data_IF_930957238642
#
_entry.id   IF_930957238642
#
_cell.length_a   1.000
_cell.length_b   1.000
_cell.length_c   1.000
_cell.angle_alpha   90.00
_cell.angle_beta   90.00
_cell.angle_gamma   90.00
#
_symmetry.space_group_name_H-M   'P 1'
#
loop_
_entity.id
_entity.type
_entity.pdbx_description
1 polymer ?
#
# COMPACT_ATOMS: atom_id res chain seq x y z
N UNK A 1 16.24 -7.72 50.23
CA UNK A 1 16.78 -8.78 49.21
C UNK A 1 15.33 -9.05 48.63
N UNK A 2 14.13 -9.94 49.44
CA UNK A 2 13.37 -11.08 48.95
C UNK A 2 11.86 -9.50 48.67
N UNK A 3 11.65 -8.50 49.11
CA UNK A 3 11.09 -7.32 48.81
C UNK A 3 11.55 -7.04 47.17
N UNK A 4 12.55 -6.79 46.65
CA UNK A 4 12.85 -6.36 45.69
C UNK A 4 12.66 -7.03 44.31
N UNK A 5 12.59 -8.80 44.67
CA UNK A 5 12.33 -9.98 43.86
C UNK A 5 10.83 -10.04 43.77
N UNK A 6 10.59 -9.52 44.73
CA UNK A 6 8.69 -9.80 44.52
C UNK A 6 8.34 -8.69 43.59
N UNK A 7 8.72 -7.26 43.72
CA UNK A 7 8.31 -6.35 43.15
C UNK A 7 8.75 -6.86 41.47
N UNK A 8 10.02 -6.46 40.89
CA UNK A 8 10.19 -7.20 39.72
C UNK A 8 9.62 -7.99 39.12
N UNK A 9 9.34 -9.04 39.96
CA UNK A 9 8.57 -9.76 39.29
C UNK A 9 6.81 -9.82 39.01
N UNK A 10 6.16 -8.67 39.84
CA UNK A 10 4.71 -8.28 39.33
C UNK A 10 5.15 -7.15 38.32
N UNK A 11 6.55 -6.65 38.55
CA UNK A 11 6.66 -5.61 37.32
C UNK A 11 6.71 -6.32 35.92
N UNK A 12 7.58 -7.50 35.78
CA UNK A 12 7.37 -8.32 34.44
C UNK A 12 6.46 -8.87 34.29
N UNK A 13 5.09 -9.43 34.91
CA UNK A 13 4.11 -10.72 35.09
C UNK A 13 3.33 -9.35 34.13
N UNK A 14 2.75 -7.91 35.08
CA UNK A 14 2.02 -6.96 34.08
C UNK A 14 2.05 -6.17 33.18
N UNK A 15 3.75 -6.26 32.75
CA UNK A 15 4.30 -5.81 31.37
C UNK A 15 3.39 -7.17 30.31
N UNK A 16 3.91 -8.53 31.05
CA UNK A 16 3.76 -9.20 29.69
C UNK A 16 2.14 -9.56 29.59
N UNK A 17 1.12 -9.36 30.67
CA UNK A 17 0.23 -9.24 30.43
C UNK A 17 -0.54 -8.27 29.26
N UNK A 18 -0.10 -6.75 29.47
CA UNK A 18 -0.39 -6.06 28.74
C UNK A 18 -0.12 -5.94 27.28
N UNK A 19 1.22 -6.36 27.11
CA UNK A 19 1.59 -6.63 25.89
C UNK A 19 0.88 -7.76 25.08
N UNK A 20 0.76 -9.14 25.87
CA UNK A 20 -0.38 -10.22 25.24
C UNK A 20 -1.89 -9.70 25.55
N UNK A 21 -2.18 -9.24 25.80
CA UNK A 21 -4.02 -8.23 25.95
C UNK A 21 -3.59 -7.80 24.54
N UNK A 22 -2.79 -6.25 24.18
CA UNK A 22 -2.57 -6.37 22.94
C UNK A 22 -2.39 -6.51 21.97
N UNK A 23 -1.69 -7.90 21.77
CA UNK A 23 -1.93 -8.74 20.81
C UNK A 23 -3.00 -9.28 20.48
N UNK A 24 -3.94 -9.61 21.28
CA UNK A 24 -4.92 -10.23 21.07
C UNK A 24 -5.87 -9.02 20.82
N UNK A 25 -6.10 -7.87 20.87
CA UNK A 25 -7.20 -7.00 20.21
C UNK A 25 -6.74 -6.59 19.22
N UNK A 26 -5.63 -6.55 18.72
CA UNK A 26 -4.81 -6.77 17.76
C UNK A 26 -5.42 -7.81 16.91
N UNK A 27 -5.23 -8.59 17.04
CA UNK A 27 -5.58 -9.92 16.12
C UNK A 27 -7.28 -10.07 15.68
N UNK A 28 -7.90 -9.40 16.88
CA UNK A 28 -9.79 -9.50 17.11
C UNK A 28 -10.14 -8.16 16.56
N UNK A 29 -9.49 -7.23 16.43
CA UNK A 29 -9.91 -6.04 15.30
C UNK A 29 -10.49 -6.50 13.94
N UNK A 30 -11.27 -5.99 13.70
CA UNK A 30 -12.21 -6.18 12.06
C UNK A 30 -11.17 -6.02 10.99
N UNK A 31 -10.75 -6.95 10.09
CA UNK A 31 -9.72 -6.12 9.10
C UNK A 31 -10.65 -4.78 8.65
N UNK A 32 -9.49 -4.05 8.47
CA UNK A 32 -9.29 -2.69 7.73
C UNK A 32 -9.89 -2.81 6.33
N UNK A 33 -11.08 -2.06 5.42
CA UNK A 33 -10.87 -2.61 4.39
C UNK A 33 -9.31 -2.07 3.33
N UNK A 34 -8.97 -1.22 3.93
CA UNK A 34 -7.22 -1.42 3.09
C UNK A 34 -6.54 -2.54 3.42
N UNK A 35 -6.47 -3.48 4.58
CA UNK A 35 -6.17 -4.74 4.74
C UNK A 35 -6.37 -6.07 3.87
N UNK A 36 -7.72 -5.56 3.22
CA UNK A 36 -8.17 -6.32 2.45
C UNK A 36 -7.44 -6.12 0.88
N UNK A 37 -6.63 -5.25 0.66
CA UNK A 37 -6.21 -5.09 -0.52
C UNK A 37 -4.60 -6.06 -0.53
N UNK A 38 -4.63 -6.65 0.68
CA UNK A 38 -2.84 -7.54 1.10
C UNK A 38 -4.14 -8.90 1.42
N UNK A 39 -4.92 -9.64 0.86
CA UNK A 39 -5.44 -10.70 1.27
C UNK A 39 -5.22 -11.35 -0.06
N UNK A 40 -5.81 -12.56 -0.08
CA UNK A 40 -5.86 -13.84 -1.19
C UNK A 40 -7.12 -13.64 -0.95
N UNK A 41 -7.45 -14.24 -2.25
CA UNK A 41 -9.29 -14.32 -2.87
C UNK A 41 -10.44 -14.70 -1.78
N UNK A 42 -9.84 -15.37 -0.88
CA UNK A 42 -10.60 -16.44 0.07
C UNK A 42 -10.66 -15.36 1.65
N UNK A 43 -9.89 -13.97 1.67
CA UNK A 43 -9.94 -13.50 2.30
C UNK A 43 -8.88 -13.59 3.37
N UNK A 44 -8.03 -14.41 3.19
CA UNK A 44 -6.91 -15.02 4.51
C UNK A 44 -5.88 -13.99 3.94
N UNK A 45 -5.17 -13.53 5.14
CA UNK A 45 -3.77 -12.31 5.00
C UNK A 45 -2.88 -12.98 4.20
N UNK A 46 -2.05 -12.54 3.45
CA UNK A 46 -0.75 -12.92 2.58
C UNK A 46 0.47 -13.31 3.55
N UNK A 47 1.22 -13.87 3.36
CA UNK A 47 2.41 -14.44 4.24
C UNK A 47 3.52 -13.63 3.89
N UNK A 48 3.33 -12.38 2.84
CA UNK A 48 4.19 -11.79 2.22
C UNK A 48 3.60 -10.47 1.73
N UNK A 49 4.20 -9.26 1.33
CA UNK A 49 3.62 -8.36 0.66
C UNK A 49 3.04 -9.05 -0.39
N UNK A 50 1.70 -8.94 -1.13
CA UNK A 50 0.70 -8.73 -1.88
C UNK A 50 -0.39 -7.85 -2.75
N UNK A 51 -0.61 -8.07 -3.63
CA UNK A 51 -1.57 -6.76 -3.95
C UNK A 51 -2.92 -7.86 -4.57
N UNK A 52 -4.05 -7.96 -4.12
CA UNK A 52 -5.47 -8.52 -4.27
C UNK A 52 -4.78 -10.29 -4.22
N UNK A 53 -4.06 -10.69 -3.19
CA UNK A 53 -3.11 -11.94 -3.23
C UNK A 53 -2.47 -12.01 -4.50
N UNK A 54 -1.94 -11.09 -5.78
CA UNK A 54 -0.90 -11.51 -6.70
C UNK A 54 0.47 -10.49 -5.84
N UNK A 55 1.34 -11.64 -6.35
CA UNK A 55 3.00 -11.18 -6.12
C UNK A 55 3.86 -10.86 -6.88
N UNK A 56 4.38 -9.84 -7.60
CA UNK A 56 4.91 -9.93 -8.72
C UNK A 56 6.70 -9.72 -8.13
N UNK A 57 7.33 -10.53 -9.71
CA UNK A 57 8.43 -11.31 -9.87
C UNK A 57 8.00 -12.95 -9.23
N UNK A 58 7.11 -12.96 -8.49
CA UNK A 58 6.85 -14.71 -8.32
C UNK A 58 5.88 -15.45 -8.73
N UNK A 59 4.78 -15.07 -9.64
CA UNK A 59 3.89 -15.65 -10.24
C UNK A 59 3.88 -14.89 -11.97
N UNK A 60 3.42 -16.02 -12.24
CA UNK A 60 3.17 -15.57 -13.99
C UNK A 60 1.37 -14.29 -13.90
N UNK A 61 1.68 -14.29 -15.17
CA UNK A 61 0.97 -12.91 -15.63
C UNK A 61 -0.52 -12.87 -15.35
N UNK A 62 -0.64 -14.16 -16.03
CA UNK A 62 -2.00 -15.39 -16.39
C UNK A 62 -2.46 -15.58 -14.93
N UNK A 63 -1.65 -16.27 -13.92
CA UNK A 63 -1.98 -16.59 -12.49
C UNK A 63 -2.38 -14.89 -11.52
N UNK A 64 -1.79 -14.54 -11.86
CA UNK A 64 -2.47 -12.70 -11.34
C UNK A 64 -3.61 -12.49 -11.79
N UNK A 65 -3.66 -12.79 -13.15
CA UNK A 65 -5.17 -12.20 -13.81
C UNK A 65 -6.30 -13.03 -12.95
N UNK A 66 -5.61 -14.62 -12.50
CA UNK A 66 -7.18 -15.52 -12.21
C UNK A 66 -7.23 -15.22 -10.98
N UNK A 67 -6.30 -14.51 -9.96
CA UNK A 67 -6.58 -14.15 -8.80
C UNK A 67 -7.43 -13.08 -8.65
N UNK A 68 -7.25 -12.04 -9.55
CA UNK A 68 -7.91 -10.70 -9.90
C UNK A 68 -9.12 -11.09 -10.00
N UNK A 69 -9.80 -11.91 -11.13
CA UNK A 69 -11.03 -12.76 -11.17
C UNK A 69 -11.79 -13.31 -10.22
N UNK A 70 -10.99 -13.46 -8.94
CA UNK A 70 -11.65 -14.14 -8.08
C UNK A 70 -12.02 -13.43 -6.81
N UNK A 71 -10.99 -12.38 -6.92
CA UNK A 71 -10.94 -10.94 -5.33
C UNK A 71 -11.81 -10.75 -5.46
N UNK A 72 -12.37 -10.21 -4.40
CA UNK A 72 -13.49 -9.47 -3.97
C UNK A 72 -13.76 -8.34 -4.20
N UNK A 73 -12.68 -8.29 -3.97
CA UNK A 73 -12.32 -6.41 -4.95
C UNK A 73 -12.48 -6.39 -6.32
N UNK A 74 -12.10 -7.19 -6.68
CA UNK A 74 -11.68 -6.71 -8.15
C UNK A 74 -12.48 -7.93 -9.17
N UNK A 75 -12.97 -8.68 -9.11
CA UNK A 75 -13.97 -10.05 -9.83
C UNK A 75 -15.16 -8.83 -10.67
N UNK A 76 -15.45 -7.68 -9.60
CA UNK A 76 -16.74 -7.03 -10.41
C UNK A 76 -16.66 -5.90 -11.49
N UNK A 77 -14.93 -5.88 -11.32
CA UNK A 77 -14.17 -4.69 -12.61
C UNK A 77 -14.66 -5.18 -13.73
N UNK A 78 -14.40 -4.23 -14.84
CA UNK A 78 -14.07 -4.32 -16.30
C UNK A 78 -13.15 -4.52 -16.50
N UNK A 79 -12.88 -6.00 -17.54
CA UNK A 79 -11.40 -6.02 -17.73
C UNK A 79 -11.05 -5.58 -19.12
N UNK A 80 -10.23 -4.77 -19.38
CA UNK A 80 -10.06 -4.18 -20.73
C UNK A 80 -8.09 -4.05 -20.97
N UNK A 81 -8.05 -4.63 -22.31
CA UNK A 81 -7.05 -4.80 -22.84
C UNK A 81 -5.88 -3.60 -23.19
N UNK A 82 -5.01 -2.90 -22.49
CA UNK A 82 -4.54 -1.33 -22.57
C UNK A 82 -3.56 -1.62 -23.97
N UNK A 83 -3.80 -0.88 -25.15
CA UNK A 83 -3.06 -0.67 -26.43
C UNK A 83 -1.97 -0.30 -26.53
N UNK A 84 -1.67 0.28 -25.23
CA UNK A 84 -0.55 0.95 -25.73
C UNK A 84 0.81 -0.14 -24.71
N UNK A 85 0.65 -0.88 -23.72
CA UNK A 85 1.72 -1.38 -22.53
C UNK A 85 1.19 -2.99 -22.62
N UNK A 86 0.68 -3.36 -23.28
CA UNK A 86 0.57 -4.99 -22.87
C UNK A 86 -0.13 -5.45 -21.69
N UNK A 87 -1.07 -4.27 -20.77
CA UNK A 87 -1.61 -4.07 -19.58
C UNK A 87 -2.46 -4.76 -19.76
N UNK A 88 -3.41 -5.47 -18.69
CA UNK A 88 -5.29 -5.24 -18.33
C UNK A 88 -5.31 -4.64 -17.73
N UNK A 89 -5.85 -3.84 -17.56
CA UNK A 89 -6.84 -2.68 -16.66
C UNK A 89 -8.58 -3.61 -16.21
N UNK A 90 -8.32 -3.27 -14.99
CA UNK A 90 -9.64 -3.84 -14.19
C UNK A 90 -10.29 -2.39 -14.04
N UNK A 91 -11.34 -1.83 -14.11
CA UNK A 91 -12.12 -0.78 -14.51
C UNK A 91 -13.07 -0.69 -13.29
N UNK A 92 -12.96 0.33 -12.36
CA UNK A 92 -14.18 0.34 -11.78
C UNK A 92 -14.48 1.79 -11.67
N UNK A 93 -15.44 2.74 -11.40
CA UNK A 93 -16.09 3.90 -11.18
C UNK A 93 -14.99 4.84 -10.21
N UNK A 94 -14.65 4.24 -9.42
CA UNK A 94 -13.56 5.58 -8.76
C UNK A 94 -12.04 4.45 -8.48
N UNK A 95 -11.77 3.13 -9.00
CA UNK A 95 -10.65 2.33 -9.05
C UNK A 95 -10.29 1.62 -9.96
N UNK A 96 -8.80 1.96 -10.40
CA UNK A 96 -8.18 0.72 -11.04
C UNK A 96 -7.75 0.27 -10.80
N UNK A 97 -7.17 -1.13 -10.71
CA UNK A 97 -6.24 -1.81 -11.15
C UNK A 97 -5.30 -2.03 -12.31
N UNK A 98 -4.23 -2.02 -12.73
CA UNK A 98 -3.44 -2.18 -14.13
C UNK A 98 -2.72 -3.48 -13.55
N UNK A 99 -2.48 -4.39 -14.43
CA UNK A 99 -1.91 -5.38 -14.77
C UNK A 99 -0.61 -5.27 -15.43
N UNK A 100 0.76 -5.59 -15.72
CA UNK A 100 1.52 -5.67 -16.37
C UNK A 100 2.99 -6.92 -16.51
N UNK A 101 3.08 -7.61 -17.69
CA UNK A 101 3.75 -8.28 -17.83
C UNK A 101 5.22 -7.81 -18.96
N UNK A 102 5.98 -8.74 -18.67
CA UNK A 102 7.48 -8.72 -19.66
C UNK A 102 6.79 -9.74 -20.75
N UNK A 103 7.99 -9.58 -21.47
CA UNK A 103 7.91 -10.31 -22.97
C UNK A 103 7.36 -11.65 -22.78
N UNK A 104 8.25 -12.65 -21.29
CA UNK A 104 8.25 -14.20 -21.10
C UNK A 104 6.81 -14.18 -20.09
N UNK A 105 5.86 -13.05 -19.99
CA UNK A 105 4.62 -13.51 -19.43
C UNK A 105 4.65 -13.89 -17.73
N UNK A 106 6.01 -13.10 -17.22
CA UNK A 106 5.89 -12.50 -15.88
C UNK A 106 5.31 -11.50 -15.19
N UNK A 107 4.67 -11.36 -14.05
CA UNK A 107 4.17 -10.30 -13.40
C UNK A 107 5.30 -10.00 -13.23
N UNK A 108 4.96 -7.98 -13.80
CA UNK A 108 6.13 -7.06 -13.37
C UNK A 108 5.93 -6.25 -12.47
N UNK A 109 4.70 -5.94 -12.86
CA UNK A 109 3.78 -4.46 -12.61
C UNK A 109 2.46 -4.86 -12.03
N UNK A 110 1.86 -4.83 -10.45
CA UNK A 110 0.74 -4.49 -10.19
C UNK A 110 -0.07 -3.08 -9.77
N UNK A 111 -0.43 -2.13 -10.42
CA UNK A 111 -0.70 -0.93 -9.75
C UNK A 111 -2.39 -0.82 -9.15
N UNK A 112 -2.90 -0.32 -8.77
CA UNK A 112 -4.19 0.26 -7.94
C UNK A 112 -3.85 1.89 -8.05
N UNK A 113 -5.36 2.25 -8.74
CA UNK A 113 -5.35 3.68 -8.53
C UNK A 113 -6.54 4.06 -7.86
N UNK A 114 -6.67 4.86 -7.15
CA UNK A 114 -8.08 5.39 -6.42
C UNK A 114 -8.44 6.88 -6.63
N UNK A 115 -9.89 7.10 -6.99
CA UNK A 115 -10.17 8.09 -8.07
C UNK A 115 -9.30 8.43 -8.84
N UNK A 116 -8.55 7.75 -10.11
CA UNK A 116 -8.52 8.34 -11.11
C UNK A 116 -9.02 9.46 -11.84
N UNK A 117 -8.05 10.55 -11.88
CA UNK A 117 -8.51 11.51 -12.60
C UNK A 117 -8.73 11.65 -13.98
N UNK A 118 -7.98 11.13 -14.45
CA UNK A 118 -7.74 10.65 -15.86
C UNK A 118 -8.45 10.16 -16.57
N UNK A 119 -9.42 9.26 -15.78
CA UNK A 119 -10.07 7.97 -16.64
C UNK A 119 -11.44 8.27 -16.89
N UNK A 120 -12.02 9.25 -16.67
CA UNK A 120 -13.28 10.27 -17.16
C UNK A 120 -13.33 10.40 -18.47
N UNK A 121 -11.93 10.74 -19.15
CA UNK A 121 -12.09 10.82 -20.71
C UNK A 121 -11.98 9.92 -21.43
N UNK A 122 -11.94 8.45 -21.00
CA UNK A 122 -11.38 7.36 -22.08
C UNK A 122 -12.95 6.69 -21.68
N UNK A 123 -14.14 6.93 -21.65
CA UNK A 123 -15.52 6.41 -22.00
C UNK A 123 -15.86 6.50 -22.83
N UNK A 124 -15.91 5.07 -23.62
CA UNK A 124 -17.01 5.01 -24.04
C UNK A 124 -18.63 5.12 -23.72
N UNK A 125 -19.32 5.78 -24.51
CA UNK A 125 -20.23 6.19 -24.19
C UNK A 125 -21.35 4.85 -24.02
N UNK A 126 -22.18 4.68 -22.97
CA UNK A 126 -22.93 3.89 -22.94
C UNK A 126 -22.92 2.13 -21.78
N UNK A 127 -21.56 1.96 -21.33
CA UNK A 127 -21.39 0.76 -20.40
C UNK A 127 -21.76 1.32 -19.28
N UNK A 128 -22.60 0.89 -18.58
CA UNK A 128 -23.29 0.40 -17.28
C UNK A 128 -21.27 -0.26 -16.45
N UNK A 129 -21.00 1.22 -15.63
CA UNK A 129 -19.88 0.66 -14.84
C UNK A 129 -20.61 0.29 -13.07
N UNK A 130 -20.24 -0.95 -12.54
CA UNK A 130 -20.67 -1.33 -11.46
C UNK A 130 -19.78 -0.65 -10.24
N UNK A 131 -20.60 0.46 -9.59
CA UNK A 131 -20.23 0.80 -8.32
C UNK A 131 -19.78 -0.47 -7.13
N UNK A 132 -18.13 -0.04 -7.23
CA UNK A 132 -17.81 -0.78 -6.14
C UNK A 132 -18.63 -0.48 -5.04
N UNK A 133 -18.55 -0.99 -3.71
CA UNK A 133 -19.33 -0.48 -2.72
C UNK A 133 -18.17 0.21 -2.27
N UNK A 134 -18.74 1.60 -2.72
CA UNK A 134 -17.92 3.34 -1.83
C UNK A 134 -16.94 2.81 -1.30
N UNK A 135 -17.71 2.65 0.22
CA UNK A 135 -17.02 2.75 1.59
C UNK A 135 -15.52 2.11 1.92
N UNK A 136 -14.97 1.41 1.19
CA UNK A 136 -14.18 0.86 1.38
C UNK A 136 -12.32 1.16 1.03
N UNK A 137 -12.79 1.93 -0.07
CA UNK A 137 -11.04 2.21 -0.25
C UNK A 137 -10.92 3.85 -0.07
N UNK A 138 -12.05 4.49 0.45
CA UNK A 138 -12.09 6.02 0.33
C UNK A 138 -11.08 6.26 2.04
N UNK A 139 -11.05 5.43 2.83
CA UNK A 139 -10.31 5.85 3.91
C UNK A 139 -9.01 5.33 4.52
N UNK A 140 -8.29 5.19 2.90
CA UNK A 140 -6.64 4.69 3.32
C UNK A 140 -6.24 6.04 3.60
N UNK A 141 -5.73 6.59 4.56
CA UNK A 141 -4.15 7.15 5.16
C UNK A 141 -2.91 6.74 4.62
N UNK A 142 -1.99 7.16 4.84
CA UNK A 142 -0.68 7.15 5.16
C UNK A 142 -0.73 6.79 6.72
N UNK A 143 -1.12 7.07 7.88
CA UNK A 143 -1.25 6.48 9.37
C UNK A 143 -1.75 5.46 9.12
N UNK A 144 -2.87 4.63 8.70
CA UNK A 144 -3.51 3.36 8.55
C UNK A 144 -2.00 2.73 7.74
N UNK A 145 -1.70 2.92 6.46
CA UNK A 145 -0.65 2.48 5.70
C UNK A 145 0.18 2.26 6.66
N UNK A 146 1.13 2.52 7.39
CA UNK A 146 2.00 2.70 8.27
C UNK A 146 2.08 1.70 9.60
N UNK A 147 0.81 2.05 10.09
CA UNK A 147 -0.05 1.07 10.90
C UNK A 147 0.30 -0.24 10.81
N UNK A 148 -0.39 -0.63 9.06
CA UNK A 148 -0.67 -2.10 8.03
C UNK A 148 0.12 -2.89 8.10
N UNK A 149 1.38 -1.83 7.29
CA UNK A 149 2.88 -2.54 6.47
C UNK A 149 3.81 -2.36 6.97
N UNK A 150 4.09 -1.23 7.68
CA UNK A 150 5.20 -1.01 9.08
C UNK A 150 5.81 0.30 8.48
N UNK A 151 7.21 0.75 8.91
CA UNK A 151 7.51 1.78 8.71
C UNK A 151 8.66 1.77 7.18
N UNK A 152 8.33 2.93 6.20
CA UNK A 152 8.82 2.73 4.97
C UNK A 152 9.90 3.22 5.45
N UNK A 153 11.03 2.65 4.22
CA UNK A 153 12.80 2.32 4.11
C UNK A 153 12.79 3.76 4.04
N UNK A 154 11.87 4.75 2.83
CA UNK A 154 12.52 6.05 1.84
C UNK A 154 11.17 6.66 1.97
N UNK A 155 11.01 8.05 1.72
CA UNK A 155 9.84 8.81 1.52
C UNK A 155 10.46 10.05 0.29
N UNK A 156 9.86 9.66 -0.95
CA UNK A 156 10.07 11.39 -1.57
C UNK A 156 8.96 12.42 -2.01
N UNK A 157 9.52 13.54 -2.03
CA UNK A 157 8.65 14.72 -1.81
C UNK A 157 8.85 15.33 -3.34
N UNK A 158 7.85 15.26 -4.27
CA UNK A 158 7.51 15.23 -5.38
C UNK A 158 7.22 16.64 -5.91
N UNK A 159 8.09 17.89 -4.83
CA UNK A 159 7.99 19.32 -5.07
C UNK A 159 6.61 19.75 -5.02
N UNK A 160 5.49 19.03 -5.22
CA UNK A 160 3.75 19.49 -5.20
C UNK A 160 3.43 18.76 -4.18
N UNK A 161 2.05 18.29 -4.67
CA UNK A 161 1.00 18.13 -3.87
C UNK A 161 0.96 16.00 -3.53
N UNK A 162 2.29 15.84 -3.85
CA UNK A 162 2.31 14.52 -3.68
C UNK A 162 3.41 13.64 -2.57
N UNK A 163 3.07 12.83 -2.48
CA UNK A 163 4.41 12.31 -1.45
C UNK A 163 4.12 10.59 -1.52
N UNK A 164 5.54 10.07 -1.77
CA UNK A 164 5.48 8.62 -2.17
C UNK A 164 6.68 7.74 -0.37
N UNK A 165 5.31 7.20 -0.02
CA UNK A 165 6.67 6.26 0.55
C UNK A 165 7.51 5.08 -0.18
N UNK A 166 8.20 4.34 -0.17
CA UNK A 166 9.12 3.32 -0.66
C UNK A 166 9.15 2.27 0.25
N UNK A 167 8.89 1.07 -0.08
CA UNK A 167 9.06 -0.14 1.08
C UNK A 167 9.73 -1.02 0.10
N UNK A 168 11.52 -1.03 0.63
CA UNK A 168 12.36 -1.09 -0.98
C UNK A 168 12.05 -2.96 -1.04
N UNK A 169 12.00 -3.50 0.00
CA UNK A 169 12.50 -4.79 0.55
C UNK A 169 11.27 -5.43 -0.42
N UNK A 170 10.03 -4.89 -0.09
CA UNK A 170 8.84 -5.70 -0.85
C UNK A 170 8.29 -5.00 -1.99
N UNK A 171 9.22 -3.96 -2.84
CA UNK A 171 8.79 -3.75 -4.15
C UNK A 171 8.04 -3.32 -4.06
N UNK A 172 6.87 -2.14 -3.17
CA UNK A 172 5.86 -1.51 -2.56
C UNK A 172 6.10 -0.12 -2.93
N UNK A 173 5.52 0.79 -3.56
CA UNK A 173 4.82 2.25 -3.30
C UNK A 173 3.81 3.04 -2.87
N UNK A 174 3.65 3.68 -1.93
CA UNK A 174 2.35 4.29 -1.80
C UNK A 174 2.69 5.61 -2.12
N UNK A 175 1.64 5.95 -3.42
CA UNK A 175 1.04 8.16 -3.21
C UNK A 175 0.09 8.15 -2.09
N UNK A 176 0.02 9.02 -2.03
CA UNK A 176 -0.32 10.24 -0.73
C UNK A 176 -0.94 11.16 -1.59
N UNK A 177 -1.95 12.13 -1.54
CA UNK A 177 -2.42 13.53 -1.80
C UNK A 177 -1.66 14.22 -0.75
N UNK A 178 -0.88 14.79 -0.73
CA UNK A 178 -0.60 15.53 0.46
C UNK A 178 -1.40 17.23 0.52
N UNK A 179 -1.73 17.50 1.55
CA UNK A 179 -2.39 18.76 1.84
C UNK A 179 -1.57 19.98 1.75
N UNK A 180 -0.22 19.86 2.97
CA UNK A 180 0.55 20.49 3.72
C UNK A 180 2.04 20.40 3.48
N UNK A 181 3.33 20.94 3.89
CA UNK A 181 4.50 20.96 3.60
C UNK A 181 4.86 19.66 5.15
N UNK A 182 4.17 19.52 5.81
CA UNK A 182 4.19 18.42 6.84
C UNK A 182 3.13 17.55 6.13
N UNK A 183 4.61 15.98 6.59
CA UNK A 183 4.04 14.95 6.20
C UNK A 183 2.70 13.97 7.31
N UNK A 184 1.13 14.39 6.91
CA UNK A 184 0.49 14.18 7.49
C UNK A 184 -0.58 12.24 7.54
N UNK A 185 -0.24 11.91 8.94
CA UNK A 185 -0.64 10.37 8.80
C UNK A 185 -2.36 10.51 8.43
N UNK A 186 -3.03 11.78 8.44
CA UNK A 186 -4.83 11.81 7.04
C UNK A 186 -4.03 11.95 6.10
N UNK A 187 -3.26 12.23 5.62
CA UNK A 187 -2.69 12.43 4.13
C UNK A 187 -3.56 11.10 2.81
N UNK A 188 -4.23 11.06 2.69
CA UNK A 188 -5.28 10.20 1.72
C UNK A 188 -4.30 9.52 0.84
N UNK A 189 -4.44 8.39 0.59
CA UNK A 189 -3.54 7.50 -0.25
C UNK A 189 -4.12 7.48 -2.30
N UNK A 190 -3.76 7.51 -2.98
CA UNK A 190 -4.31 7.79 -4.20
C UNK A 190 -3.43 6.86 -5.05
N UNK A 191 -2.78 5.99 -4.64
CA UNK A 191 -2.17 4.95 -5.52
C UNK A 191 -1.14 3.97 -4.56
N UNK A 192 -1.42 2.42 -5.31
CA UNK A 192 -0.09 1.56 -4.80
C UNK A 192 0.54 1.11 -5.77
N UNK A 193 1.58 0.76 -5.66
CA UNK A 193 2.21 -0.31 -6.81
C UNK A 193 3.34 -0.81 -6.14
N UNK A 194 3.05 -2.26 -6.68
CA UNK A 194 4.39 -3.31 -6.33
C UNK A 194 5.21 -3.78 -7.61
N UNK A 195 6.27 -3.68 -7.45
CA UNK A 195 7.36 -4.26 -9.03
C UNK A 195 7.89 -5.25 -8.43
N UNK A 196 8.19 -5.60 -9.69
CA UNK A 196 8.94 -7.35 -9.44
C UNK A 196 10.60 -6.88 -8.76
N UNK A 197 10.58 -5.91 -9.51
CA UNK A 197 12.31 -5.22 -9.28
C UNK A 197 12.41 -3.63 -8.19
N UNK A 198 13.24 -3.90 -7.16
CA UNK A 198 13.35 -2.94 -6.24
C UNK A 198 13.66 -1.79 -6.35
N UNK A 199 13.11 -0.29 -6.74
CA UNK A 199 13.65 0.63 -6.73
C UNK A 199 14.66 0.87 -6.99
N UNK A 200 15.38 1.72 -7.69
CA UNK A 200 16.87 1.93 -7.98
C UNK A 200 16.96 3.11 -6.73
N UNK A 201 18.05 3.02 -6.14
CA UNK A 201 18.24 4.35 -5.29
C UNK A 201 18.33 5.54 -6.24
N UNK A 202 18.15 6.61 -5.77
CA UNK A 202 17.71 8.03 -6.02
C UNK A 202 18.24 8.83 -5.22
N UNK A 203 18.91 9.74 -5.66
CA UNK A 203 19.58 10.66 -4.82
C UNK A 203 18.41 11.71 -3.70
N UNK A 204 17.01 11.76 -5.08
CA UNK A 204 16.00 12.28 -4.13
C UNK A 204 15.22 11.65 -3.15
N UNK A 205 15.77 10.56 -2.92
CA UNK A 205 14.56 9.65 -1.61
C UNK A 205 15.66 9.79 -0.96
N UNK A 206 14.53 10.27 0.31
CA UNK A 206 15.13 10.10 1.36
C UNK A 206 14.85 9.48 2.70
N UNK A 207 16.03 8.57 3.25
CA UNK A 207 15.43 8.00 4.74
C UNK A 207 14.45 8.34 6.19
N UNK A 208 13.17 7.61 5.25
CA UNK A 208 11.96 7.73 6.60
C UNK A 208 12.96 7.98 8.04
N UNK A 209 12.00 9.34 8.48
CA UNK A 209 12.36 10.22 9.75
C UNK A 209 11.02 10.60 10.46
N UNK A 210 9.60 9.85 10.32
CA UNK A 210 8.94 9.88 10.95
C UNK A 210 8.04 10.85 10.24
N UNK A 211 6.46 10.91 10.85
CA UNK A 211 5.47 12.15 10.54
C UNK A 211 6.11 13.84 10.92
N UNK A 212 6.62 14.28 9.90
CA UNK A 212 7.51 15.37 10.04
C UNK A 212 7.42 16.75 8.32
N UNK A 213 7.70 17.81 9.00
CA UNK A 213 7.66 18.44 8.03
C UNK A 213 8.84 18.24 6.46
N UNK A 214 8.63 18.39 5.43
CA UNK A 214 9.42 18.61 4.52
C UNK A 214 11.20 19.05 4.91
N UNK A 215 11.18 20.20 5.49
CA UNK A 215 12.26 21.23 5.57
C UNK A 215 13.29 20.13 6.90
N UNK A 216 12.61 19.30 7.55
CA UNK A 216 13.23 18.69 8.47
C UNK A 216 14.23 17.24 7.47
N UNK A 217 13.23 16.79 6.30
CA UNK A 217 14.05 15.80 5.70
C UNK A 217 15.17 16.60 4.95
N UNK A 218 14.78 18.00 4.53
CA UNK A 218 15.73 18.26 3.13
C UNK A 218 16.88 18.80 4.32
N UNK A 219 16.78 19.59 5.35
CA UNK A 219 17.97 19.75 6.48
C UNK A 219 19.40 18.67 6.25
N UNK A 220 18.59 16.98 6.72
CA UNK A 220 19.43 15.87 6.53
C UNK A 220 20.26 15.52 5.39
N UNK A 221 19.39 16.11 4.65
CA UNK A 221 20.38 16.02 3.29
C UNK A 221 21.67 17.15 3.07
N UNK A 222 21.34 17.92 3.39
CA UNK A 222 22.27 19.01 3.76
C UNK A 222 23.91 19.05 4.88
N UNK A 223 23.45 18.21 5.43
CA UNK A 223 24.50 17.80 6.40
C UNK A 223 25.17 16.78 6.22
N UNK A 224 24.50 16.12 5.40
CA UNK A 224 25.44 14.57 4.27
C UNK A 224 27.01 14.93 3.20
N UNK A 225 26.75 16.38 3.03
CA UNK A 225 26.99 16.76 1.64
C UNK A 225 28.57 17.93 2.88
N UNK A 226 28.57 17.85 3.90
CA UNK A 226 29.54 18.27 4.06
C UNK A 226 30.61 17.43 5.13
#
# INVERSE_FOLDING_TARGET
MWRFSCNVLALAIGLALMFGAAILVQRAAPPTPFALLFTMPDGTPCSRPCLFGARVGEMSYQEALALLDQHPLTRDLVRRKRVSTAAMLYEGLELIVEVQADAWDNLVQISLHIEPTYTQRLRLQGEPLEALPHALLRSGTMGETVAAIGVPDYVRLDGGRELRLYYQFDGLTFYFARRNERLNPTDTLTSIYMYAVPFPESSSLLRWSGFTSSERYYSRLASRSR
#
